data_IF_980420107329
#
_entry.id   IF_980420107329
#
_cell.length_a   1.000
_cell.length_b   1.000
_cell.length_c   1.000
_cell.angle_alpha   90.00
_cell.angle_beta   90.00
_cell.angle_gamma   90.00
#
_symmetry.space_group_name_H-M   'P 1'
#
loop_
_entity.id
_entity.type
_entity.pdbx_description
1 polymer ?
#
# COMPACT_ATOMS: atom_id res chain seq x y z
N UNK A 1 -12.75 25.76 0.34
CA UNK A 1 -11.61 25.34 1.46
C UNK A 1 -11.33 24.11 1.49
N UNK A 2 -10.09 23.57 1.44
CA UNK A 2 -9.24 22.32 1.50
C UNK A 2 -8.44 22.33 3.04
N UNK A 3 -9.14 21.13 3.36
CA UNK A 3 -8.29 20.83 5.35
C UNK A 3 -7.75 19.78 5.13
N UNK A 4 -6.54 19.99 5.77
CA UNK A 4 -5.32 18.82 5.59
C UNK A 4 -4.85 18.61 7.09
N UNK A 5 -4.42 17.62 7.85
CA UNK A 5 -3.91 17.01 8.61
C UNK A 5 -2.16 17.26 8.83
N UNK A 6 -1.74 17.19 6.99
CA UNK A 6 -0.31 17.33 6.99
C UNK A 6 -0.42 18.98 6.59
N UNK A 7 0.78 19.14 7.77
CA UNK A 7 1.41 21.09 8.03
C UNK A 7 1.90 20.97 6.41
N UNK A 8 2.68 19.86 6.31
CA UNK A 8 3.88 20.21 4.79
C UNK A 8 2.99 20.64 3.82
N UNK A 9 1.63 19.79 3.39
CA UNK A 9 0.76 20.12 2.80
C UNK A 9 0.03 21.00 2.82
N UNK A 10 -0.31 21.56 4.21
CA UNK A 10 -1.13 22.96 4.20
C UNK A 10 -0.13 24.31 3.46
N UNK A 11 0.86 23.86 3.35
CA UNK A 11 1.62 25.21 2.91
C UNK A 11 2.21 25.13 1.42
N UNK A 12 1.49 23.65 0.39
CA UNK A 12 2.03 23.28 -0.70
C UNK A 12 2.29 23.77 -1.62
N UNK A 13 1.17 25.20 -1.72
CA UNK A 13 1.03 26.00 -2.64
C UNK A 13 2.05 27.40 -2.26
N UNK A 14 2.50 27.68 -1.38
CA UNK A 14 3.04 28.81 -0.60
C UNK A 14 4.72 28.54 -1.23
N UNK A 15 5.24 27.10 -0.86
CA UNK A 15 6.55 26.68 -0.81
C UNK A 15 7.31 27.01 -1.92
N UNK A 16 8.73 27.97 -1.26
CA UNK A 16 9.52 29.00 -2.74
C UNK A 16 10.52 27.47 -3.48
N UNK A 17 10.05 26.43 -2.87
CA UNK A 17 11.48 25.52 -3.31
C UNK A 17 10.62 24.44 -3.14
N UNK A 18 10.45 23.18 -4.38
CA UNK A 18 9.53 22.21 -4.71
C UNK A 18 10.41 21.14 -4.96
N UNK A 19 10.70 20.03 -5.05
CA UNK A 19 11.20 18.96 -5.64
C UNK A 19 11.12 18.65 -6.94
N UNK A 20 11.44 18.30 -7.76
CA UNK A 20 11.38 17.67 -9.28
C UNK A 20 9.86 16.66 -9.33
N UNK A 21 9.92 15.97 -7.84
CA UNK A 21 8.71 15.04 -8.10
C UNK A 21 7.57 15.21 -7.64
N UNK A 22 8.10 16.79 -6.91
CA UNK A 22 6.60 17.30 -6.81
C UNK A 22 5.83 18.54 -7.61
N UNK A 23 7.06 19.09 -8.36
CA UNK A 23 6.48 20.16 -9.36
C UNK A 23 5.41 19.87 -10.17
N UNK A 24 4.79 18.61 -10.62
CA UNK A 24 4.00 18.51 -11.54
C UNK A 24 2.45 18.46 -10.83
N UNK A 25 2.30 18.89 -9.25
CA UNK A 25 1.11 18.98 -8.81
C UNK A 25 0.73 20.34 -8.58
N UNK A 26 1.70 21.24 -8.09
CA UNK A 26 1.05 22.86 -8.26
C UNK A 26 0.64 23.38 -9.73
N UNK A 27 1.10 22.72 -10.45
CA UNK A 27 1.13 23.38 -11.93
C UNK A 27 -0.29 22.76 -12.18
N UNK A 28 -0.92 21.62 -11.50
CA UNK A 28 -2.22 20.80 -11.92
C UNK A 28 -3.38 21.44 -11.27
N UNK A 29 -2.91 21.38 -9.91
CA UNK A 29 -3.77 22.16 -8.65
C UNK A 29 -3.83 23.91 -8.98
N UNK A 30 -3.17 24.71 -9.69
CA UNK A 30 -3.16 26.07 -9.73
C UNK A 30 -4.61 26.21 -11.04
N UNK A 31 -5.09 25.02 -11.39
CA UNK A 31 -6.37 25.23 -12.25
C UNK A 31 -7.61 25.48 -11.34
N UNK A 32 -7.56 24.76 -10.69
CA UNK A 32 -8.95 25.25 -9.28
C UNK A 32 -8.74 26.23 -8.24
N UNK A 33 -9.51 27.13 -8.06
CA UNK A 33 -9.63 28.02 -6.67
C UNK A 33 -10.34 27.21 -5.71
N UNK A 34 -8.93 27.04 -4.88
CA UNK A 34 -8.82 27.02 -3.24
C UNK A 34 -7.79 27.26 -2.70
N UNK A 35 -8.25 27.45 -1.04
CA UNK A 35 -7.10 27.45 -0.36
C UNK A 35 -7.23 26.31 0.76
N UNK A 36 -5.48 25.88 1.20
CA UNK A 36 -5.46 25.31 2.00
C UNK A 36 -5.57 25.44 3.51
N UNK A 37 -5.57 24.55 4.33
CA UNK A 37 -5.95 25.18 5.63
C UNK A 37 -4.97 23.96 6.77
N UNK A 38 -4.71 23.91 7.12
CA UNK A 38 -4.13 23.15 8.82
C UNK A 38 -5.48 22.69 9.39
N UNK A 39 -6.07 21.51 9.51
CA UNK A 39 -6.80 21.06 11.23
C UNK A 39 -6.41 19.93 11.62
N UNK A 40 -6.41 19.66 12.62
CA UNK A 40 -5.62 19.11 13.26
C UNK A 40 -6.41 17.50 13.27
N UNK A 41 -5.11 16.63 13.11
CA UNK A 41 -6.20 14.75 12.90
C UNK A 41 -6.94 14.70 13.84
N UNK A 42 -7.20 15.32 14.74
CA UNK A 42 -7.93 14.88 16.15
C UNK A 42 -9.35 15.75 15.49
N UNK A 43 -9.29 16.14 14.66
CA UNK A 43 -10.96 16.99 14.17
C UNK A 43 -11.49 16.52 12.64
N UNK A 44 -10.05 15.47 12.07
CA UNK A 44 -10.37 15.10 11.06
C UNK A 44 -10.45 13.40 10.71
N UNK A 45 -11.49 12.87 11.85
CA UNK A 45 -11.96 11.65 12.25
C UNK A 45 -12.93 10.93 10.63
N UNK A 46 -13.42 11.61 10.24
CA UNK A 46 -14.56 11.42 8.78
C UNK A 46 -13.41 11.05 7.63
N UNK A 47 -12.22 12.08 7.22
CA UNK A 47 -11.27 11.55 6.50
C UNK A 47 -10.40 10.40 6.79
N UNK A 48 -9.87 10.54 8.03
CA UNK A 48 -9.74 9.72 8.25
C UNK A 48 -9.88 8.27 7.99
N UNK A 49 -11.15 7.96 8.89
CA UNK A 49 -12.15 6.61 8.31
C UNK A 49 -12.15 6.42 7.03
N UNK A 50 -12.26 7.18 5.95
CA UNK A 50 -11.88 7.34 4.81
C UNK A 50 -11.30 6.80 3.81
N UNK A 51 -10.12 7.10 4.37
CA UNK A 51 -8.59 6.78 4.08
C UNK A 51 -8.25 5.70 4.47
N UNK A 52 -8.81 4.92 5.64
CA UNK A 52 -8.54 3.37 5.93
C UNK A 52 -9.26 2.46 6.04
N UNK A 53 -10.57 3.32 5.00
CA UNK A 53 -11.77 2.30 4.79
C UNK A 53 -11.18 0.74 4.09
N UNK A 54 -10.13 0.66 3.03
CA UNK A 54 -9.57 -0.28 2.31
C UNK A 54 -8.57 -1.23 3.53
N UNK A 55 -7.63 -0.61 4.24
CA UNK A 55 -7.14 -1.26 5.02
C UNK A 55 -8.35 -1.96 6.38
N UNK A 56 -9.63 -1.20 6.93
CA UNK A 56 -9.73 -2.01 7.92
C UNK A 56 -10.73 -3.22 7.50
N UNK A 57 -10.94 -3.14 5.94
CA UNK A 57 -11.63 -4.56 5.25
C UNK A 57 -10.46 -5.52 5.21
N UNK A 58 -9.61 -4.96 4.98
CA UNK A 58 -8.56 -6.19 4.69
C UNK A 58 -8.57 -7.17 6.12
N UNK A 59 -7.90 -5.83 7.54
CA UNK A 59 -8.13 -6.62 8.86
C UNK A 59 -9.34 -7.20 8.75
N UNK A 60 -10.89 -6.89 8.37
CA UNK A 60 -11.45 -7.61 8.88
C UNK A 60 -11.62 -9.04 8.11
N UNK A 61 -11.27 -9.23 6.57
CA UNK A 61 -11.00 -10.08 6.46
C UNK A 61 -10.18 -11.67 7.01
N UNK A 62 -9.24 -10.87 7.34
CA UNK A 62 -7.88 -11.96 8.34
C UNK A 62 -7.92 -12.07 9.46
N UNK A 63 -8.98 -11.22 10.53
CA UNK A 63 -9.29 -11.36 11.48
C UNK A 63 -10.69 -12.49 11.26
N UNK A 64 -11.55 -12.25 10.26
CA UNK A 64 -12.56 -13.45 10.03
C UNK A 64 -11.69 -14.76 9.83
N UNK A 65 -10.58 -15.01 8.81
CA UNK A 65 -9.84 -16.01 8.86
C UNK A 65 -9.06 -16.54 9.84
N UNK A 66 -8.49 -15.82 10.75
CA UNK A 66 -7.68 -16.41 12.01
C UNK A 66 -8.91 -16.74 13.01
N UNK A 67 -10.13 -16.37 12.97
CA UNK A 67 -11.03 -16.69 14.00
C UNK A 67 -12.03 -17.51 13.21
N UNK A 68 -11.47 -17.91 12.15
CA UNK A 68 -12.21 -19.22 11.53
C UNK A 68 -11.71 -20.86 11.99
N UNK A 69 -12.03 -21.05 13.58
CA UNK A 69 -11.85 -22.36 13.48
C UNK A 69 -12.02 -23.61 12.74
N UNK A 70 -11.10 -23.51 11.73
CA UNK A 70 -10.74 -25.06 10.92
C UNK A 70 -9.99 -25.58 11.67
N UNK A 71 -10.89 -26.94 12.85
CA UNK A 71 -9.39 -27.65 13.41
C UNK A 71 -8.93 -28.02 12.32
N UNK A 72 -7.58 -28.06 12.38
CA UNK A 72 -6.49 -28.83 11.56
C UNK A 72 -6.42 -30.01 12.50
N UNK A 73 -6.06 -30.90 11.77
CA UNK A 73 -4.97 -31.17 10.97
C UNK A 73 -4.28 -30.73 9.44
N UNK A 74 -3.84 -30.34 9.61
CA UNK A 74 -3.52 -29.62 8.22
C UNK A 74 -1.59 -30.34 7.96
N UNK A 75 -1.47 -31.40 8.72
CA UNK A 75 -0.21 -31.95 8.82
C UNK A 75 -0.72 -33.26 7.40
N UNK A 76 -1.33 -33.44 7.40
CA UNK A 76 -1.80 -34.74 6.68
C UNK A 76 -1.81 -34.35 4.92
N UNK A 77 -2.19 -33.26 5.04
CA UNK A 77 -2.31 -32.95 3.10
C UNK A 77 -0.82 -32.29 2.96
N UNK A 78 0.17 -32.20 3.67
CA UNK A 78 1.48 -31.52 3.40
C UNK A 78 2.24 -32.20 2.52
N UNK A 79 2.02 -33.37 1.53
CA UNK A 79 2.71 -34.09 0.63
C UNK A 79 2.24 -33.82 -0.96
N UNK A 80 1.19 -33.39 -1.32
CA UNK A 80 0.27 -33.61 -2.10
C UNK A 80 0.76 -32.29 -3.17
N UNK A 81 0.27 -30.97 -2.06
CA UNK A 81 0.75 -29.73 -2.83
C UNK A 81 2.25 -28.83 -3.23
N UNK A 82 3.22 -29.80 -2.39
CA UNK A 82 4.62 -29.12 -2.80
C UNK A 82 5.24 -29.94 -3.85
N UNK A 83 4.13 -30.46 -4.99
CA UNK A 83 4.54 -31.12 -6.33
C UNK A 83 3.21 -30.20 -7.11
N UNK A 84 3.97 -28.97 -7.27
CA UNK A 84 3.24 -28.07 -8.26
C UNK A 84 3.63 -26.55 -8.43
N UNK A 85 5.19 -25.98 -7.87
CA UNK A 85 5.46 -24.88 -8.23
C UNK A 85 7.05 -25.17 -8.00
N UNK A 86 8.27 -24.87 -8.02
CA UNK A 86 9.01 -24.01 -8.27
C UNK A 86 9.50 -24.20 -9.45
N UNK A 87 9.65 -23.22 -9.98
CA UNK A 87 10.64 -22.65 -11.29
C UNK A 87 11.68 -22.43 -10.81
N UNK A 88 12.52 -22.88 -9.34
CA UNK A 88 13.75 -23.32 -8.70
C UNK A 88 14.51 -24.60 -9.78
N UNK A 89 13.53 -25.73 -10.13
CA UNK A 89 14.26 -26.99 -10.68
C UNK A 89 14.41 -26.34 -12.43
N UNK A 90 14.10 -25.48 -13.16
CA UNK A 90 14.24 -25.24 -13.71
C UNK A 90 15.47 -23.67 -13.75
N UNK A 91 15.89 -23.25 -12.89
CA UNK A 91 16.85 -22.75 -12.87
C UNK A 91 18.20 -23.44 -12.21
N UNK A 92 18.16 -24.10 -11.96
CA UNK A 92 19.01 -25.41 -10.93
C UNK A 92 19.36 -25.89 -12.63
N UNK A 93 19.13 -26.48 -13.29
CA UNK A 93 19.09 -27.22 -14.88
C UNK A 93 20.17 -26.23 -15.95
N UNK A 94 20.02 -24.69 -15.59
CA UNK A 94 20.32 -23.94 -16.11
C UNK A 94 22.08 -23.25 -15.80
N UNK A 95 22.23 -23.73 -14.28
CA UNK A 95 23.36 -23.79 -13.71
C UNK A 95 24.62 -24.59 -14.44
N UNK A 96 23.66 -26.15 -14.08
CA UNK A 96 24.69 -27.12 -14.27
C UNK A 96 24.69 -27.30 -16.37
N UNK A 97 23.99 -26.94 -16.95
CA UNK A 97 24.10 -26.54 -18.50
C UNK A 97 25.26 -25.41 -18.42
N UNK A 98 26.36 -25.08 -18.05
CA UNK A 98 27.60 -24.63 -18.56
C UNK A 98 27.74 -24.11 -19.89
N UNK A 99 27.22 -22.68 -19.90
CA UNK A 99 28.07 -22.25 -21.07
C UNK A 99 28.60 -20.69 -20.88
N UNK A 100 29.65 -20.58 -20.21
CA UNK A 100 30.70 -19.64 -20.43
C UNK A 100 31.13 -19.94 -22.13
N UNK A 101 30.53 -19.15 -22.77
CA UNK A 101 31.79 -18.37 -24.27
C UNK A 101 31.15 -17.68 -25.16
#
# INVERSE_FOLDING_TARGET
>A
MVKTDNTVVSHFMTQPKLTSRQARWPELLSKFHFMLEYQAGSSNHVVDALSRRANLATLGSVAALSSSAVATPLRDQGTQVITGRSAAQALAHLVEQGKTR
#
